data_IF_584845394812
#
_entry.id   IF_584845394812
#
_cell.length_a   1.000
_cell.length_b   1.000
_cell.length_c   1.000
_cell.angle_alpha   90.00
_cell.angle_beta   90.00
_cell.angle_gamma   90.00
#
_symmetry.space_group_name_H-M   'P 1'
#
loop_
_entity.id
_entity.type
_entity.pdbx_description
1 polymer ?
#
# COMPACT_ATOMS: atom_id res chain seq x y z
N UNK A 1 -25.77 -20.69 5.53
CA UNK A 1 -25.67 -19.09 5.78
C UNK A 1 -27.00 -18.65 5.30
N UNK A 2 -27.88 -17.39 5.90
CA UNK A 2 -28.52 -17.02 5.38
C UNK A 2 -28.21 -15.61 3.86
N UNK A 3 -27.10 -15.28 4.14
CA UNK A 3 -27.16 -14.18 2.73
C UNK A 3 -25.37 -14.00 2.85
N UNK A 4 -25.13 -13.54 1.77
CA UNK A 4 -23.84 -12.94 1.57
C UNK A 4 -23.83 -11.63 0.73
N UNK A 5 -23.19 -10.84 0.92
CA UNK A 5 -22.69 -9.76 0.64
C UNK A 5 -21.11 -9.35 -0.07
N UNK A 6 -20.54 -8.80 -0.57
CA UNK A 6 -19.28 -8.70 -1.42
C UNK A 6 -19.27 -7.27 -1.71
N UNK A 7 -17.99 -6.81 -1.74
CA UNK A 7 -17.21 -5.54 -2.98
C UNK A 7 -16.51 -6.29 -4.02
N UNK A 8 -17.26 -5.75 -4.99
CA UNK A 8 -16.81 -5.71 -6.56
C UNK A 8 -16.08 -5.20 -7.26
N UNK A 9 -14.77 -5.27 -7.74
CA UNK A 9 -13.68 -4.30 -7.87
C UNK A 9 -13.66 -5.04 -9.79
N UNK A 10 -13.88 -4.07 -10.54
CA UNK A 10 -13.58 -4.18 -12.30
C UNK A 10 -12.02 -3.91 -12.74
N UNK A 11 -11.98 -4.81 -13.77
CA UNK A 11 -10.06 -4.49 -14.27
C UNK A 11 -10.36 -4.13 -15.58
N UNK A 12 -9.92 -3.17 -15.40
CA UNK A 12 -10.71 -2.70 -17.75
C UNK A 12 -9.49 -2.99 -18.06
N UNK A 13 -8.28 -3.68 -18.38
CA UNK A 13 -7.38 -4.51 -18.88
C UNK A 13 -7.82 -5.69 -19.30
N UNK A 14 -8.16 -6.30 -18.48
CA UNK A 14 -9.04 -7.81 -19.06
C UNK A 14 -10.44 -7.93 -19.07
N UNK A 15 -11.09 -6.59 -19.21
CA UNK A 15 -12.26 -6.58 -19.31
C UNK A 15 -13.58 -7.37 -18.29
N UNK A 16 -12.59 -8.02 -17.31
CA UNK A 16 -13.62 -9.07 -16.02
C UNK A 16 -13.95 -8.06 -14.47
N UNK A 17 -14.26 -8.28 -13.55
CA UNK A 17 -14.64 -8.26 -12.75
C UNK A 17 -14.39 -9.40 -11.98
N UNK A 18 -14.07 -8.72 -10.27
CA UNK A 18 -13.35 -9.52 -9.49
C UNK A 18 -13.93 -9.36 -7.79
N UNK A 19 -14.16 -10.59 -7.13
CA UNK A 19 -14.52 -10.14 -5.98
C UNK A 19 -13.26 -9.83 -4.76
N UNK A 20 -13.23 -8.38 -4.37
CA UNK A 20 -12.51 -7.97 -3.69
C UNK A 20 -12.72 -8.61 -1.70
N UNK A 21 -13.75 -8.77 -1.37
CA UNK A 21 -14.32 -9.38 -0.01
C UNK A 21 -15.73 -9.77 0.22
N UNK A 22 -15.50 -10.43 1.09
CA UNK A 22 -16.83 -11.27 1.42
C UNK A 22 -17.44 -11.00 2.86
N UNK A 23 -19.06 -10.59 3.15
CA UNK A 23 -19.39 -10.81 4.26
C UNK A 23 -20.54 -11.63 5.04
N UNK A 24 -20.64 -12.68 5.29
CA UNK A 24 -21.97 -13.19 5.12
C UNK A 24 -22.72 -13.28 6.79
N UNK A 25 -23.74 -13.43 6.42
CA UNK A 25 -24.77 -13.43 7.72
C UNK A 25 -25.20 -14.64 7.55
N UNK A 26 -24.50 -15.50 8.65
CA UNK A 26 -24.63 -17.24 8.80
C UNK A 26 -26.11 -17.46 9.39
N UNK A 27 -26.67 -16.60 9.87
CA UNK A 27 -28.44 -16.43 10.88
C UNK A 27 -27.67 -17.82 11.78
N UNK A 28 -28.76 -18.61 12.22
CA UNK A 28 -28.50 -19.36 13.23
C UNK A 28 -27.87 -20.86 12.61
N UNK A 29 -27.17 -20.92 11.48
CA UNK A 29 -27.20 -22.12 10.74
C UNK A 29 -25.87 -22.80 11.80
N UNK A 30 -25.06 -22.36 11.53
CA UNK A 30 -23.96 -23.04 12.90
C UNK A 30 -23.76 -23.29 13.82
N UNK A 31 -24.30 -21.89 14.33
CA UNK A 31 -24.26 -22.00 16.02
C UNK A 31 -25.52 -23.33 16.11
N UNK A 32 -26.75 -23.77 15.40
CA UNK A 32 -27.26 -25.16 15.70
C UNK A 32 -26.24 -25.97 15.63
N UNK A 33 -25.55 -26.25 14.17
CA UNK A 33 -24.43 -27.23 13.86
C UNK A 33 -23.77 -27.46 14.72
N UNK A 34 -23.33 -26.75 15.53
CA UNK A 34 -22.04 -26.26 16.58
C UNK A 34 -22.43 -26.47 18.27
N UNK A 35 -23.85 -26.40 18.36
CA UNK A 35 -24.50 -26.36 19.82
C UNK A 35 -24.03 -25.17 20.34
N UNK A 36 -23.85 -23.84 19.83
CA UNK A 36 -23.87 -22.43 20.06
C UNK A 36 -24.98 -21.62 20.36
N UNK A 37 -25.00 -22.16 21.85
CA UNK A 37 -26.52 -21.71 22.44
C UNK A 37 -26.10 -20.68 23.69
N UNK A 38 -26.62 -19.94 24.07
CA UNK A 38 -27.19 -19.25 25.53
C UNK A 38 -28.96 -19.40 26.22
N UNK A 39 -28.97 -19.59 27.38
CA UNK A 39 -30.14 -19.23 28.19
C UNK A 39 -30.64 -18.16 28.15
N UNK A 40 -31.81 -17.72 27.48
CA UNK A 40 -32.49 -16.37 27.83
C UNK A 40 -32.83 -16.07 29.24
N UNK A 41 -32.31 -15.07 29.65
CA UNK A 41 -32.72 -14.52 31.10
C UNK A 41 -34.16 -14.67 31.28
N UNK A 42 -35.07 -14.14 30.54
CA UNK A 42 -36.50 -13.99 31.06
C UNK A 42 -37.16 -15.26 30.57
N UNK A 43 -37.29 -15.80 29.60
CA UNK A 43 -38.09 -17.02 28.85
C UNK A 43 -37.36 -18.15 29.60
N UNK A 44 -36.01 -18.50 30.17
CA UNK A 44 -35.28 -19.40 29.90
C UNK A 44 -35.04 -20.60 29.43
N UNK A 45 -35.10 -19.94 27.95
CA UNK A 45 -35.42 -20.69 26.72
C UNK A 45 -33.92 -20.81 26.09
N UNK A 46 -33.15 -21.96 25.42
CA UNK A 46 -31.99 -22.37 24.85
C UNK A 46 -32.18 -21.03 23.87
N UNK A 47 -31.32 -20.21 23.29
CA UNK A 47 -31.32 -19.31 22.13
C UNK A 47 -30.25 -19.83 21.29
N UNK A 48 -30.21 -20.38 20.26
CA UNK A 48 -28.76 -20.03 19.26
C UNK A 48 -28.57 -18.75 18.89
N UNK A 49 -27.66 -18.14 18.96
CA UNK A 49 -26.40 -16.99 18.54
C UNK A 49 -26.64 -16.80 16.94
N UNK A 50 -27.17 -15.51 16.99
CA UNK A 50 -26.83 -15.57 15.19
C UNK A 50 -25.38 -15.19 15.05
N UNK A 51 -24.69 -15.63 13.98
CA UNK A 51 -23.20 -15.45 13.47
C UNK A 51 -23.16 -14.56 11.97
N UNK A 52 -21.83 -14.27 11.93
CA UNK A 52 -21.50 -13.39 10.88
C UNK A 52 -19.78 -13.78 10.52
N UNK A 53 -19.56 -14.00 9.50
CA UNK A 53 -18.23 -14.48 9.08
C UNK A 53 -17.97 -13.41 8.03
N UNK A 54 -16.47 -13.18 7.77
CA UNK A 54 -16.06 -12.01 6.67
C UNK A 54 -14.90 -12.30 6.31
N UNK A 55 -13.86 -12.22 5.17
CA UNK A 55 -12.51 -12.20 4.72
C UNK A 55 -12.38 -11.29 3.69
N UNK A 56 -10.93 -10.69 4.06
CA UNK A 56 -10.43 -10.41 2.83
C UNK A 56 -8.77 -10.98 2.56
N UNK A 57 -8.48 -11.10 1.78
CA UNK A 57 -6.76 -11.68 0.96
C UNK A 57 -5.99 -10.80 0.67
N UNK A 58 -5.06 -11.11 0.74
CA UNK A 58 -3.93 -10.51 -0.10
C UNK A 58 -4.61 -10.15 -1.78
N UNK A 59 -5.21 -10.27 -2.11
CA UNK A 59 -6.08 -11.18 -3.16
C UNK A 59 -6.16 -9.23 -3.96
N UNK A 60 -5.97 -8.15 -2.49
CA UNK A 60 -6.36 -6.72 -2.48
C UNK A 60 -4.72 -6.03 -3.34
N UNK A 61 -3.56 -6.56 -3.16
CA UNK A 61 -2.66 -6.22 -4.10
C UNK A 61 -2.59 -6.41 -5.45
N UNK A 62 -3.27 -7.63 -5.63
CA UNK A 62 -2.81 -7.99 -7.18
C UNK A 62 -4.49 -7.17 -7.64
N UNK A 63 -4.85 -6.79 -6.80
CA UNK A 63 -6.45 -6.10 -7.89
C UNK A 63 -5.61 -4.47 -7.96
N UNK A 64 -4.72 -3.98 -6.83
CA UNK A 64 -4.14 -2.24 -6.32
C UNK A 64 -3.46 -2.76 -7.98
N UNK A 65 -2.51 -3.86 -8.32
CA UNK A 65 -1.64 -3.77 -9.20
C UNK A 65 -2.02 -4.05 -10.57
N UNK A 66 -3.00 -4.12 -10.72
CA UNK A 66 -3.60 -4.43 -12.13
C UNK A 66 -4.50 -3.16 -12.45
N UNK A 67 -5.09 -2.33 -11.60
CA UNK A 67 -5.81 -1.14 -11.53
C UNK A 67 -5.21 -0.04 -11.73
N UNK A 68 -3.94 0.30 -11.15
CA UNK A 68 -3.13 1.16 -11.03
C UNK A 68 -1.66 1.24 -12.26
N UNK A 69 -1.22 -0.02 -12.25
CA UNK A 69 -0.10 -0.19 -12.84
C UNK A 69 0.10 0.45 -14.60
N UNK A 70 1.13 0.52 -14.96
CA UNK A 70 0.82 1.37 -16.00
C UNK A 70 1.92 0.46 -17.30
N UNK A 71 2.59 1.38 -18.05
CA UNK A 71 3.54 0.50 -19.26
C UNK A 71 4.49 0.52 -18.34
N UNK A 72 5.06 1.43 -17.47
CA UNK A 72 6.54 1.99 -16.72
C UNK A 72 6.94 1.21 -15.25
N UNK A 73 5.17 0.24 -14.93
CA UNK A 73 5.66 -0.56 -13.63
C UNK A 73 4.74 -0.69 -12.91
N UNK A 74 4.68 -0.61 -11.63
CA UNK A 74 3.59 -0.07 -10.38
C UNK A 74 3.32 1.07 -10.46
N UNK A 75 2.31 1.23 -9.79
CA UNK A 75 2.11 2.79 -9.35
C UNK A 75 1.36 2.29 -8.30
N UNK A 76 1.92 2.60 -6.98
CA UNK A 76 2.00 2.79 -5.53
C UNK A 76 0.16 3.93 -5.13
N UNK A 77 -0.69 3.35 -4.40
CA UNK A 77 -1.82 4.24 -3.96
C UNK A 77 -0.79 5.18 -2.49
N UNK A 78 -0.63 6.61 -2.70
CA UNK A 78 -0.20 7.30 -1.70
C UNK A 78 -0.29 6.61 0.25
N UNK A 79 -1.17 6.20 0.33
CA UNK A 79 -1.76 5.74 1.80
C UNK A 79 -1.43 4.52 2.14
N UNK A 80 -0.91 3.43 0.86
CA UNK A 80 -0.25 2.12 0.94
C UNK A 80 1.22 1.99 0.63
N UNK A 81 1.81 3.01 0.15
CA UNK A 81 2.95 2.96 -0.24
C UNK A 81 3.94 3.13 0.80
N UNK A 82 4.73 1.83 0.67
CA UNK A 82 5.98 1.99 1.84
C UNK A 82 7.30 3.13 2.11
N UNK A 83 7.07 3.55 0.78
CA UNK A 83 7.95 4.61 0.42
C UNK A 83 7.27 6.14 -0.20
N UNK A 84 6.68 7.05 -0.02
CA UNK A 84 5.90 7.85 -0.70
C UNK A 84 6.64 9.12 -1.56
N UNK A 85 7.57 8.82 -0.98
CA UNK A 85 8.60 10.40 -1.68
C UNK A 85 10.40 9.89 -1.64
N UNK A 86 10.93 9.53 -3.06
CA UNK A 86 12.32 9.28 -2.66
C UNK A 86 13.07 10.29 -3.18
N UNK A 87 13.72 10.64 -2.30
CA UNK A 87 14.66 11.64 -2.75
C UNK A 87 15.95 10.72 -3.41
N UNK A 88 16.49 11.74 -4.99
CA UNK A 88 17.74 11.00 -5.30
C UNK A 88 18.56 12.72 -5.76
N UNK A 89 19.93 12.82 -5.40
CA UNK A 89 20.47 13.56 -5.47
C UNK A 89 21.19 13.15 -7.00
N UNK A 90 21.33 14.20 -7.83
CA UNK A 90 21.23 14.68 -8.99
C UNK A 90 22.33 15.72 -9.39
N UNK A 91 22.86 15.62 -10.99
CA UNK A 91 23.98 16.24 -11.00
C UNK A 91 25.08 16.27 -9.89
N UNK A 92 25.85 15.07 -9.97
CA UNK A 92 27.12 14.88 -9.43
C UNK A 92 28.20 14.83 -10.22
N UNK A 93 28.89 15.74 -10.81
CA UNK A 93 30.04 15.42 -11.62
C UNK A 93 31.46 15.59 -11.44
N UNK A 94 32.18 15.31 -11.94
CA UNK A 94 34.04 14.81 -12.28
C UNK A 94 34.25 16.23 -11.23
N UNK A 95 33.45 17.71 -11.66
CA UNK A 95 33.92 18.36 -11.59
C UNK A 95 33.43 19.28 -9.91
N UNK A 96 32.78 18.36 -9.99
CA UNK A 96 31.79 19.35 -8.14
C UNK A 96 32.96 18.68 -7.08
N UNK A 97 33.15 19.92 -6.29
CA UNK A 97 33.74 19.76 -5.22
C UNK A 97 33.60 18.29 -3.81
N UNK A 98 34.03 17.92 -3.18
CA UNK A 98 33.93 16.88 -2.45
C UNK A 98 32.95 17.80 -1.29
N UNK A 99 33.08 19.18 -1.10
CA UNK A 99 31.89 19.93 -0.37
C UNK A 99 30.83 20.57 -0.87
N UNK A 100 30.91 20.90 -2.12
CA UNK A 100 29.46 20.85 -2.72
C UNK A 100 28.98 19.73 -2.80
N UNK A 101 29.70 18.58 -2.73
CA UNK A 101 29.30 16.79 -3.02
C UNK A 101 28.28 17.14 -1.63
N UNK A 102 29.18 16.75 -0.34
CA UNK A 102 28.80 16.61 0.88
C UNK A 102 27.14 17.93 1.42
N UNK A 103 27.37 18.91 0.95
CA UNK A 103 26.44 19.93 1.49
C UNK A 103 24.91 19.47 0.22
N UNK A 104 24.95 18.93 -0.65
CA UNK A 104 23.99 18.08 -1.73
C UNK A 104 23.28 17.24 -0.90
N UNK A 105 24.27 16.14 0.27
CA UNK A 105 23.74 15.13 0.37
C UNK A 105 23.27 15.65 2.00
N UNK A 106 23.80 16.58 2.82
CA UNK A 106 22.99 16.83 3.73
C UNK A 106 21.87 17.58 3.69
N UNK A 107 21.66 18.33 2.29
CA UNK A 107 20.52 18.65 1.74
C UNK A 107 18.91 17.77 1.68
N UNK A 108 19.35 16.38 0.90
CA UNK A 108 19.08 15.91 1.07
C UNK A 108 18.89 14.77 2.27
N UNK A 109 19.06 15.07 3.12
CA UNK A 109 18.82 14.65 4.40
C UNK A 109 18.07 15.42 4.94
N UNK A 110 18.31 16.67 5.38
CA UNK A 110 17.41 17.54 6.07
C UNK A 110 16.10 17.94 5.45
N UNK A 111 16.13 17.48 3.77
CA UNK A 111 14.42 17.59 2.97
C UNK A 111 13.68 15.88 3.94
N UNK A 112 14.46 15.44 3.93
CA UNK A 112 13.75 13.54 4.66
C UNK A 112 13.51 14.28 5.29
N UNK A 113 14.05 14.68 6.63
CA UNK A 113 13.61 14.92 8.02
C UNK A 113 12.59 16.13 7.50
N UNK A 114 12.95 16.94 7.30
CA UNK A 114 11.36 18.00 6.73
C UNK A 114 10.00 17.26 6.52
N UNK A 115 10.26 16.10 5.69
CA UNK A 115 9.29 15.17 5.05
C UNK A 115 8.50 14.65 6.19
N UNK A 116 9.46 14.00 7.20
CA UNK A 116 9.58 13.01 7.97
C UNK A 116 8.65 13.28 9.65
N UNK A 117 9.03 14.54 9.62
CA UNK A 117 8.21 15.77 10.46
C UNK A 117 6.81 16.07 10.21
N UNK A 118 6.34 15.72 8.55
CA UNK A 118 4.90 15.75 8.32
C UNK A 118 3.87 14.60 8.11
N UNK A 119 4.51 13.83 8.63
CA UNK A 119 4.73 11.93 8.47
C UNK A 119 4.33 11.85 6.85
N UNK A 120 5.12 12.25 5.94
CA UNK A 120 5.30 11.83 5.03
C UNK A 120 6.85 10.66 5.14
N UNK A 121 6.33 9.29 4.36
CA UNK A 121 7.54 8.18 3.89
C UNK A 121 7.93 8.53 3.12
N UNK A 122 9.30 9.34 3.74
CA UNK A 122 10.28 9.28 2.44
C UNK A 122 11.50 8.60 2.90
N UNK A 123 11.91 8.77 1.50
CA UNK A 123 13.46 7.73 1.81
C UNK A 123 14.72 8.60 1.09
N UNK A 124 15.88 8.32 1.27
CA UNK A 124 16.88 9.23 0.23
C UNK A 124 17.90 7.81 -0.13
N UNK A 125 18.13 8.35 -1.81
CA UNK A 125 18.95 6.88 -2.23
C UNK A 125 20.41 7.58 -2.76
N UNK A 126 21.27 7.58 -1.80
CA UNK A 126 22.27 8.26 -1.85
C UNK A 126 23.75 6.73 -1.93
N UNK A 127 23.20 5.84 -2.75
CA UNK A 127 24.10 4.96 -3.26
C UNK A 127 24.90 5.62 -4.31
N UNK A 128 26.23 5.83 -4.08
CA UNK A 128 27.23 6.01 -5.36
C UNK A 128 27.49 5.28 -6.41
N UNK A 129 27.14 3.51 -6.60
CA UNK A 129 27.39 2.84 -6.74
C UNK A 129 26.73 2.93 -8.37
N UNK A 130 25.23 3.73 -8.29
CA UNK A 130 24.90 3.60 -9.45
C UNK A 130 24.45 5.36 -9.90
N UNK A 131 23.98 5.25 -11.27
CA UNK A 131 23.71 7.09 -11.66
C UNK A 131 22.75 7.37 -11.69
N UNK A 132 22.45 8.00 -11.68
CA UNK A 132 20.82 9.14 -11.36
C UNK A 132 19.51 8.40 -12.19
N UNK A 133 20.16 8.33 -13.31
CA UNK A 133 19.10 7.21 -14.50
C UNK A 133 18.70 6.13 -14.12
N UNK A 134 19.51 5.48 -13.35
CA UNK A 134 19.34 3.52 -13.09
C UNK A 134 18.38 4.33 -12.04
N UNK A 135 18.50 4.94 -10.47
CA UNK A 135 17.91 5.32 -9.97
C UNK A 135 16.50 5.15 -9.93
N UNK A 136 16.60 6.27 -10.96
CA UNK A 136 15.00 6.92 -11.54
C UNK A 136 14.31 5.60 -11.83
N UNK A 137 14.48 5.02 -12.88
CA UNK A 137 14.12 3.77 -13.50
C UNK A 137 13.81 2.81 -12.49
N UNK A 138 14.69 2.25 -11.42
CA UNK A 138 14.86 1.48 -10.07
C UNK A 138 13.33 1.83 -9.28
N UNK A 139 13.18 3.41 -9.35
CA UNK A 139 12.09 3.73 -8.15
C UNK A 139 10.63 3.64 -9.00
N UNK A 140 10.87 4.25 -10.07
CA UNK A 140 9.74 4.45 -11.08
C UNK A 140 9.31 2.56 -11.14
N UNK A 141 9.67 1.64 -11.74
CA UNK A 141 9.70 0.23 -11.25
C UNK A 141 8.53 0.00 -10.20
N UNK A 142 9.20 0.41 -9.15
CA UNK A 142 8.75 -0.10 -7.98
C UNK A 142 7.51 1.17 -7.63
N UNK A 143 6.86 1.80 -8.36
CA UNK A 143 6.17 2.28 -7.87
C UNK A 143 6.27 3.53 -7.19
N UNK A 144 6.79 4.18 -6.57
CA UNK A 144 7.02 5.08 -5.48
C UNK A 144 6.29 6.35 -6.22
N UNK A 145 5.12 6.85 -5.30
CA UNK A 145 4.31 8.23 -5.67
C UNK A 145 4.95 9.28 -6.24
N UNK A 146 6.28 9.62 -5.64
CA UNK A 146 6.92 11.00 -5.44
C UNK A 146 8.14 10.61 -5.76
N UNK A 147 8.80 11.10 -7.01
CA UNK A 147 10.28 11.25 -6.99
C UNK A 147 11.00 12.51 -6.39
N UNK A 148 11.92 12.92 -6.01
CA UNK A 148 12.28 14.42 -5.74
C UNK A 148 13.52 14.63 -5.94
N UNK A 149 14.17 15.27 -7.53
CA UNK A 149 15.25 14.96 -7.67
C UNK A 149 16.17 16.32 -7.24
N UNK A 150 17.48 16.47 -6.20
CA UNK A 150 17.98 17.55 -5.73
C UNK A 150 19.40 17.60 -6.13
N UNK A 151 19.66 18.92 -7.19
CA UNK A 151 20.49 18.77 -7.70
C UNK A 151 21.65 20.04 -7.13
N UNK A 152 22.86 20.47 -7.58
CA UNK A 152 23.60 21.78 -7.17
C UNK A 152 22.78 22.75 -7.36
N UNK A 153 22.36 23.39 -8.09
CA UNK A 153 21.51 24.59 -9.05
C UNK A 153 19.88 24.32 -8.50
#
# INVERSE_FOLDING_TARGET
GDFTTTVEAYISASGRAIQGATSHHLGQNFSKMFEICIQDQETLEKQYVYQNSWGLTTRTIGVMCMIHGDNKGLVLPPNVASVQVIIVPCGITASLSKKDEQELMDKCEALKKELLALDIRARTDLRDNYSPGWKFNHWELKGVPIRVELGPR
#
